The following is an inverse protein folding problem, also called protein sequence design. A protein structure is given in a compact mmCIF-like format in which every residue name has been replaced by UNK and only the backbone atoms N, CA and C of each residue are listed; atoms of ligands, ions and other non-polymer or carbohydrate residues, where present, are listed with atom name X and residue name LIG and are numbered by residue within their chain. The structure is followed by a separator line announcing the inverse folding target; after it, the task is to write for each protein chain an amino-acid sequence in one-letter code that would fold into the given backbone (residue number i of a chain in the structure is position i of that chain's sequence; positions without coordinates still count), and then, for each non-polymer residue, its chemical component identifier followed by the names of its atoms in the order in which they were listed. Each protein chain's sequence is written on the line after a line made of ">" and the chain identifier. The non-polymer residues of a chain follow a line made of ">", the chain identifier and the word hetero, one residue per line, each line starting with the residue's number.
data_IF_595717144525
#
_entry.id   IF_595717144525
#
_cell.length_a   1.000
_cell.length_b   1.000
_cell.length_c   1.000
_cell.angle_alpha   90.00
_cell.angle_beta   90.00
_cell.angle_gamma   90.00
#
_symmetry.space_group_name_H-M   'P 1'
#
loop_
_entity.id
_entity.type
_entity.pdbx_description
1 polymer ?
#
# COMPACT_ATOMS: atom_id res chain seq x y z
N UNK A 1 0.84 -8.66 16.60
CA UNK A 1 1.54 -7.96 14.71
C UNK A 1 0.15 -7.76 14.60
N UNK A 2 -0.18 -6.20 14.94
CA UNK A 2 -0.81 -5.22 14.24
C UNK A 2 -1.95 -6.02 12.82
N UNK A 3 -3.13 -6.20 12.70
CA UNK A 3 -3.50 -6.29 11.91
C UNK A 3 -4.18 -5.22 10.74
N UNK A 4 -3.68 -4.18 10.20
CA UNK A 4 -4.73 -3.19 9.71
C UNK A 4 -5.30 -3.57 8.66
N UNK A 5 -6.36 -3.72 8.68
CA UNK A 5 -7.80 -3.52 7.44
C UNK A 5 -7.60 -2.11 6.59
N UNK A 6 -6.69 -2.39 6.06
CA UNK A 6 -5.73 -1.26 4.88
C UNK A 6 -7.53 -1.28 3.68
N UNK A 7 -8.43 -0.72 3.52
CA UNK A 7 -9.26 -0.37 2.43
C UNK A 7 -8.70 -0.62 1.17
N UNK A 8 -8.08 -1.81 0.77
CA UNK A 8 -7.81 -2.18 -0.94
C UNK A 8 -8.74 -2.00 -1.78
N UNK A 9 -8.78 -0.84 -2.50
CA UNK A 9 -9.91 -0.97 -4.11
C UNK A 9 -8.86 -1.38 -4.36
N UNK A 10 -9.71 -2.75 -5.27
CA UNK A 10 -8.99 -3.01 -6.52
C UNK A 10 -10.29 -2.43 -7.73
N UNK A 11 -9.44 -1.99 -8.37
CA UNK A 11 -10.02 -0.83 -8.97
C UNK A 11 -10.35 -1.65 -10.69
N UNK A 12 -9.14 -2.36 -11.22
CA UNK A 12 -9.16 -3.47 -12.66
C UNK A 12 -8.28 -4.35 -12.22
N UNK A 13 -8.38 -5.33 -13.17
CA UNK A 13 -7.59 -6.32 -13.27
C UNK A 13 -7.26 -6.88 -14.47
N UNK A 14 -6.27 -6.25 -15.46
CA UNK A 14 -6.29 -7.05 -16.66
C UNK A 14 -5.38 -8.09 -16.15
N UNK A 15 -5.88 -9.10 -16.93
CA UNK A 15 -5.24 -10.41 -16.75
C UNK A 15 -4.03 -10.68 -17.81
N UNK A 16 -4.36 -9.99 -19.13
CA UNK A 16 -3.66 -9.82 -20.16
C UNK A 16 -2.03 -9.60 -19.51
N UNK A 17 -2.26 -8.18 -19.13
CA UNK A 17 -1.04 -7.11 -18.47
C UNK A 17 -0.70 -7.61 -17.28
N UNK A 18 -1.57 -8.63 -16.41
CA UNK A 18 -1.01 -8.83 -15.08
C UNK A 18 -1.23 -7.72 -14.11
N UNK A 19 -2.07 -7.25 -14.42
CA UNK A 19 -1.89 -5.66 -13.66
C UNK A 19 -2.67 -4.89 -12.50
N UNK A 20 -2.29 -4.62 -11.06
CA UNK A 20 -2.80 -4.63 -10.00
C UNK A 20 -2.93 -3.14 -10.23
N UNK A 21 -3.83 -2.64 -9.23
CA UNK A 21 -4.05 -1.66 -8.98
C UNK A 21 -5.30 -0.87 -8.03
N UNK A 22 -4.54 0.22 -7.02
CA UNK A 22 -5.33 0.80 -6.01
C UNK A 22 -5.08 2.06 -4.96
N UNK A 23 -5.50 1.57 -3.36
CA UNK A 23 -5.05 2.49 -3.32
C UNK A 23 -3.95 1.84 -1.70
N UNK A 24 -2.98 2.11 -1.40
CA UNK A 24 -2.74 1.63 -0.07
C UNK A 24 -2.86 2.06 1.45
N UNK A 25 -3.34 3.63 0.91
CA UNK A 25 -4.00 4.63 2.28
C UNK A 25 -4.94 5.59 1.46
N UNK A 26 -6.14 6.03 2.23
CA UNK A 26 -6.64 6.96 1.44
C UNK A 26 -6.60 7.66 2.46
N UNK A 27 -6.64 9.28 1.76
CA UNK A 27 -7.26 10.40 2.51
C UNK A 27 -8.32 10.48 3.15
N UNK A 28 -8.60 10.71 4.05
CA UNK A 28 -10.00 10.76 4.82
C UNK A 28 -9.96 11.75 5.54
N UNK A 29 -11.50 12.86 5.64
CA UNK A 29 -10.98 14.12 6.55
C UNK A 29 -11.72 13.70 7.75
N UNK A 30 -12.42 12.52 7.84
CA UNK A 30 -12.69 11.91 9.30
C UNK A 30 -11.29 10.85 9.91
N UNK A 31 -11.50 11.77 11.20
CA UNK A 31 -10.68 10.45 11.87
C UNK A 31 -10.94 9.24 12.42
N UNK A 32 -9.93 8.33 12.01
CA UNK A 32 -10.43 6.61 12.83
C UNK A 32 -10.12 6.51 13.80
N UNK A 33 -10.60 6.01 14.01
CA UNK A 33 -10.79 5.78 15.92
C UNK A 33 -10.17 4.14 15.81
N UNK A 34 -9.01 4.08 16.83
CA UNK A 34 -8.05 2.84 16.50
C UNK A 34 -8.11 2.54 18.04
N UNK A 35 -7.42 1.16 18.43
CA UNK A 35 -7.28 1.09 19.73
C UNK A 35 -6.24 0.43 19.48
N UNK A 36 -5.20 0.72 20.51
CA UNK A 36 -3.77 -0.05 21.19
C UNK A 36 -4.04 -1.42 21.69
N UNK A 37 -3.21 -1.93 21.78
CA UNK A 37 -3.01 -3.46 22.58
C UNK A 37 -3.65 -3.31 23.98
N UNK A 38 -3.63 -2.53 24.78
CA UNK A 38 -3.96 -2.48 25.96
C UNK A 38 -5.31 -1.86 26.31
N UNK A 39 -6.12 -1.64 24.77
CA UNK A 39 -7.38 -1.05 25.28
C UNK A 39 -8.03 0.39 24.93
N UNK A 40 -6.61 1.44 24.78
CA UNK A 40 -6.62 2.93 24.61
C UNK A 40 -7.11 3.40 23.46
N UNK A 41 -8.01 4.19 23.51
CA UNK A 41 -8.75 4.74 21.93
C UNK A 41 -8.01 5.75 21.77
N UNK A 42 -7.29 5.77 20.31
CA UNK A 42 -6.90 7.21 19.73
C UNK A 42 -7.16 7.03 18.07
N UNK A 43 -7.20 8.29 17.85
CA UNK A 43 -7.86 8.78 16.40
C UNK A 43 -6.39 9.14 15.29
N UNK A 44 -6.39 8.23 14.73
CA UNK A 44 -5.55 8.64 13.15
C UNK A 44 -6.34 9.08 12.02
N UNK A 45 -5.13 10.06 11.46
CA UNK A 45 -5.47 10.63 10.23
C UNK A 45 -4.12 10.70 9.40
N UNK A 46 -4.67 10.01 8.45
CA UNK A 46 -3.78 10.45 6.69
C UNK A 46 -3.88 11.61 6.17
N UNK A 47 -3.04 12.49 6.75
CA UNK A 47 -2.84 13.76 6.20
C UNK A 47 -2.30 13.89 4.46
N UNK A 48 -2.84 14.77 3.49
CA UNK A 48 -2.48 15.13 2.41
C UNK A 48 -0.98 15.68 2.66
N UNK A 49 -0.08 15.13 1.85
CA UNK A 49 0.86 15.18 1.96
C UNK A 49 2.41 14.83 2.80
N UNK A 50 1.77 13.80 3.49
CA UNK A 50 1.82 12.46 4.42
C UNK A 50 2.80 11.75 3.73
N UNK A 51 2.60 11.54 2.35
CA UNK A 51 4.07 10.56 2.14
C UNK A 51 5.05 11.15 0.68
N UNK A 52 5.03 12.31 0.75
CA UNK A 52 5.90 13.31 -0.30
C UNK A 52 7.31 13.15 -0.26
N UNK A 53 7.65 13.22 1.52
CA UNK A 53 8.52 12.95 1.84
C UNK A 53 9.46 11.73 1.64
N UNK A 54 8.55 10.99 1.63
CA UNK A 54 9.01 9.04 1.75
C UNK A 54 8.79 8.93 0.66
N UNK A 55 8.35 9.23 -0.64
CA UNK A 55 7.88 9.30 -2.02
C UNK A 55 9.53 10.00 -2.59
N UNK A 56 9.82 10.85 -2.29
CA UNK A 56 10.69 11.79 -3.06
C UNK A 56 12.45 11.19 -2.58
N UNK A 57 12.13 10.09 -1.49
CA UNK A 57 13.52 9.51 -1.36
C UNK A 57 13.52 8.84 -1.79
N UNK A 58 14.83 8.55 -3.04
CA UNK A 58 15.22 7.46 -3.90
C UNK A 58 16.03 6.58 -3.47
N UNK A 59 16.86 6.96 -2.26
CA UNK A 59 17.85 5.99 -1.64
C UNK A 59 16.94 4.94 -0.81
N UNK A 60 15.77 4.66 -1.02
CA UNK A 60 14.83 3.82 -0.19
C UNK A 60 13.95 3.30 -1.46
N UNK A 61 14.34 1.63 -1.09
CA UNK A 61 12.96 0.92 -2.18
C UNK A 61 12.13 1.09 -1.10
N UNK A 62 10.38 0.83 -1.54
CA UNK A 62 9.62 0.50 -0.77
C UNK A 62 9.09 -1.02 -1.51
N UNK A 63 8.80 -1.90 -0.85
CA UNK A 63 8.49 -3.14 -0.99
C UNK A 63 6.87 -3.53 -1.06
N UNK A 64 6.27 -4.32 -1.99
CA UNK A 64 4.94 -4.78 -1.57
C UNK A 64 5.09 -6.25 -1.39
N UNK A 65 4.57 -6.61 0.13
CA UNK A 65 4.92 -7.85 0.65
C UNK A 65 3.36 -8.62 0.78
N UNK A 66 3.67 -9.96 0.42
CA UNK A 66 2.28 -10.89 1.08
C UNK A 66 2.49 -10.87 2.22
N UNK A 67 1.02 -10.79 3.03
CA UNK A 67 0.70 -10.96 4.57
C UNK A 67 2.42 -10.78 5.18
N UNK A 68 2.75 -9.20 5.00
CA UNK A 68 3.87 -8.49 5.78
C UNK A 68 4.96 -9.68 5.66
N UNK A 69 5.21 -10.85 4.90
CA UNK A 69 6.22 -11.40 4.85
C UNK A 69 7.60 -11.31 4.02
N UNK A 70 8.32 -10.63 4.33
CA UNK A 70 10.13 -10.64 3.68
C UNK A 70 10.04 -11.74 3.04
N UNK A 71 9.72 -13.14 3.35
CA UNK A 71 10.27 -13.67 2.34
C UNK A 71 9.19 -13.58 0.66
N UNK A 72 8.28 -12.87 1.11
CA UNK A 72 7.05 -13.21 -0.13
C UNK A 72 7.19 -11.98 -0.94
N UNK A 73 8.51 -11.04 -1.11
CA UNK A 73 8.39 -9.97 -2.11
C UNK A 73 7.89 -10.05 -3.42
N UNK A 74 6.90 -9.44 -3.72
CA UNK A 74 5.63 -9.43 -4.93
C UNK A 74 6.06 -8.27 -5.84
N UNK A 75 6.59 -6.72 -5.11
CA UNK A 75 6.95 -5.38 -6.08
C UNK A 75 7.89 -5.00 -5.15
N UNK A 76 8.52 -4.00 -5.91
CA UNK A 76 9.75 -3.40 -5.50
C UNK A 76 9.26 -1.81 -6.24
N UNK A 77 9.82 -0.19 -5.75
CA UNK A 77 9.79 0.48 -6.70
C UNK A 77 10.70 0.58 -7.82
N UNK A 78 11.02 1.16 -8.73
CA UNK A 78 11.84 1.29 -9.76
C UNK A 78 11.61 0.12 -10.55
N UNK A 79 11.18 -1.09 -10.22
CA UNK A 79 10.94 -2.65 -11.18
C UNK A 79 9.75 -2.56 -11.35
N UNK A 80 8.65 -2.98 -10.58
CA UNK A 80 7.50 -3.06 -11.04
C UNK A 80 5.89 -2.65 -10.50
N UNK A 81 6.52 -2.09 -8.83
CA UNK A 81 5.69 -1.12 -8.29
C UNK A 81 5.98 0.06 -8.74
N UNK A 82 4.76 0.73 -9.22
CA UNK A 82 4.67 2.58 -8.89
C UNK A 82 3.58 2.92 -7.38
N UNK A 83 4.25 4.04 -7.18
CA UNK A 83 3.64 4.21 -5.87
C UNK A 83 3.26 6.07 -5.93
N UNK A 84 2.63 6.27 -6.05
CA UNK A 84 2.24 7.92 -6.32
C UNK A 84 1.17 8.04 -5.17
N UNK A 85 1.09 9.76 -4.31
CA UNK A 85 0.53 10.19 -3.86
C UNK A 85 -0.71 11.21 -4.83
N UNK A 86 -1.80 10.85 -4.47
CA UNK A 86 -2.82 11.93 -5.27
C UNK A 86 -4.38 12.23 -4.68
N UNK A 87 -5.04 13.07 -5.22
CA UNK A 87 -6.09 13.87 -4.65
C UNK A 87 -6.71 12.71 -3.45
N UNK A 88 -7.20 11.57 -3.24
CA UNK A 88 -7.57 10.38 -2.95
C UNK A 88 -6.88 9.78 -2.00
N UNK A 89 -5.34 9.41 -2.45
CA UNK A 89 -4.68 8.16 -1.31
C UNK A 89 -3.05 8.59 -1.92
N UNK A 90 -2.15 7.24 -1.38
CA UNK A 90 -1.52 6.41 -1.60
C UNK A 90 -2.17 5.63 -2.85
N UNK A 91 -1.95 6.46 -4.04
CA UNK A 91 -2.22 4.93 -4.94
C UNK A 91 -0.71 4.24 -5.52
N UNK A 92 -1.46 3.19 -5.74
CA UNK A 92 -0.29 2.12 -6.05
C UNK A 92 -0.28 1.09 -7.60
N UNK A 93 0.42 0.95 -8.30
CA UNK A 93 0.25 0.05 -9.45
C UNK A 93 1.79 -1.13 -9.73
N UNK A 94 1.11 -2.06 -9.56
CA UNK A 94 2.39 -3.27 -9.64
C UNK A 94 1.67 -4.07 -10.52
N UNK A 95 2.69 -4.51 -11.65
CA UNK A 95 3.01 -5.85 -12.36
C UNK A 95 3.28 -6.79 -11.61
N UNK A 96 2.46 -7.53 -11.54
CA UNK A 96 2.16 -8.86 -10.99
C UNK A 96 3.36 -9.70 -11.25
N UNK A 97 4.32 -10.58 -10.54
CA UNK A 97 5.38 -11.21 -10.90
C UNK A 97 5.37 -12.53 -11.56
N UNK A 98 5.40 -13.10 -12.72
CA UNK A 98 5.44 -14.15 -12.65
C UNK A 98 6.04 -15.18 -11.67
N UNK A 99 6.07 -15.38 -10.79
CA UNK A 99 6.49 -16.15 -9.52
C UNK A 99 5.41 -16.98 -8.68
N UNK A 100 5.93 -17.75 -8.07
CA UNK A 100 4.78 -18.93 -6.59
C UNK A 100 3.95 -17.67 -6.19
N UNK A 101 4.57 -17.10 -5.16
CA UNK A 101 3.82 -15.63 -4.47
C UNK A 101 2.84 -15.34 -5.50
N UNK A 102 3.12 -15.03 -6.70
CA UNK A 102 2.77 -13.61 -7.66
C UNK A 102 1.58 -14.57 -8.53
N UNK A 103 1.27 -16.18 -8.27
CA UNK A 103 0.62 -16.84 -9.07
C UNK A 103 -1.09 -17.24 -7.93
N UNK A 104 -0.35 -17.21 -6.82
CA UNK A 104 -1.37 -17.75 -5.81
C UNK A 104 -2.21 -16.74 -5.83
#
# INVERSE_FOLDING_TARGET
>A
MEQRTVNLQFRSTNMEERKLEGYAAVFNDDYTKLKDRWGESFYEKVNRGAFIKTLSDKNRDKFMLINHDWNKVVGRTDSNLVLEEDSNGLRFELTVPNTTDGND
#
